data_IF_336595482585
#
_entry.id   IF_336595482585
#
_cell.length_a   1.000
_cell.length_b   1.000
_cell.length_c   1.000
_cell.angle_alpha   90.00
_cell.angle_beta   90.00
_cell.angle_gamma   90.00
#
_symmetry.space_group_name_H-M   'P 1'
#
loop_
_entity.id
_entity.type
_entity.pdbx_description
1 polymer ?
#
# COMPACT_ATOMS: atom_id res chain seq x y z
N UNK A 1 -11.87 -30.91 18.28
CA UNK A 1 -11.54 -30.01 18.82
C UNK A 1 -11.86 -28.72 18.41
N UNK A 2 -13.32 -28.17 18.38
CA UNK A 2 -14.01 -26.90 18.43
C UNK A 2 -13.14 -25.58 19.20
N UNK A 3 -13.64 -24.32 18.15
CA UNK A 3 -13.38 -23.40 18.46
C UNK A 3 -14.09 -22.37 18.76
N UNK A 4 -14.44 -21.49 19.53
CA UNK A 4 -14.89 -19.96 20.01
C UNK A 4 -14.26 -19.20 19.55
N UNK A 5 -14.36 -17.91 18.61
CA UNK A 5 -13.68 -16.54 18.44
C UNK A 5 -14.38 -15.82 18.40
N UNK A 6 -13.79 -14.38 18.95
CA UNK A 6 -14.02 -13.19 19.25
C UNK A 6 -13.32 -12.47 18.13
N UNK A 7 -13.82 -11.97 17.18
CA UNK A 7 -13.26 -11.25 16.72
C UNK A 7 -12.50 -9.62 16.65
N UNK A 8 -13.47 -9.21 18.30
CA UNK A 8 -13.22 -8.04 18.34
C UNK A 8 -11.43 -8.07 18.87
N UNK A 9 -11.32 -9.04 19.91
CA UNK A 9 -10.05 -9.33 20.94
C UNK A 9 -8.91 -9.81 19.91
N UNK A 10 -9.68 -10.77 19.10
CA UNK A 10 -8.74 -11.83 18.53
C UNK A 10 -7.87 -12.68 18.93
N UNK A 11 -9.07 -13.33 20.18
CA UNK A 11 -9.45 -14.32 20.70
C UNK A 11 -10.24 -16.14 20.25
N UNK A 12 -8.75 -16.74 21.02
CA UNK A 12 -10.22 -18.14 20.63
C UNK A 12 -10.22 -19.03 21.73
N UNK A 13 -10.76 -19.57 22.22
CA UNK A 13 -11.52 -20.81 23.30
C UNK A 13 -11.27 -22.21 22.05
N UNK A 14 -10.47 -22.52 23.40
CA UNK A 14 -10.75 -24.12 22.63
C UNK A 14 -11.63 -24.45 23.60
N UNK A 15 -12.98 -25.43 22.66
CA UNK A 15 -14.30 -26.50 23.80
C UNK A 15 -13.94 -27.51 23.13
N UNK A 16 -14.56 -28.24 23.92
CA UNK A 16 -14.50 -30.10 23.76
C UNK A 16 -15.90 -30.73 23.71
N UNK A 17 -16.77 -30.03 24.48
CA UNK A 17 -18.14 -30.33 24.14
C UNK A 17 -18.90 -29.57 23.56
N UNK A 18 -20.40 -29.81 23.59
CA UNK A 18 -21.52 -29.00 23.28
C UNK A 18 -22.18 -28.48 24.02
N UNK A 19 -21.84 -28.65 25.72
CA UNK A 19 -22.17 -27.98 26.73
C UNK A 19 -21.56 -26.70 26.94
N UNK A 20 -20.27 -26.76 26.72
CA UNK A 20 -18.77 -25.44 26.96
C UNK A 20 -19.97 -24.71 25.73
N UNK A 21 -20.22 -25.06 24.24
CA UNK A 21 -20.10 -23.85 23.27
C UNK A 21 -21.62 -23.02 24.01
N UNK A 22 -22.59 -23.96 24.58
CA UNK A 22 -23.62 -22.85 24.73
C UNK A 22 -24.06 -22.62 26.35
N UNK A 23 -22.59 -22.92 26.89
CA UNK A 23 -21.94 -21.38 28.14
C UNK A 23 -21.40 -20.06 28.01
N UNK A 24 -20.27 -20.49 26.84
CA UNK A 24 -19.39 -19.41 26.29
C UNK A 24 -20.49 -18.98 25.32
N UNK A 25 -21.05 -17.85 25.23
CA UNK A 25 -21.55 -17.04 24.41
C UNK A 25 -20.96 -15.91 24.22
N UNK A 26 -20.35 -14.88 24.73
CA UNK A 26 -20.00 -13.92 24.68
C UNK A 26 -18.16 -14.05 25.49
N UNK A 27 -17.48 -13.23 24.77
CA UNK A 27 -16.22 -12.72 25.18
C UNK A 27 -16.13 -12.04 26.36
N UNK A 28 -14.99 -11.56 27.01
CA UNK A 28 -14.94 -10.65 28.43
C UNK A 28 -14.59 -9.72 27.64
N UNK A 29 -14.77 -9.33 26.65
CA UNK A 29 -14.84 -8.04 25.73
C UNK A 29 -16.23 -7.72 25.53
N UNK A 30 -17.45 -8.46 25.92
CA UNK A 30 -18.95 -8.53 25.71
C UNK A 30 -19.21 -9.10 24.01
N UNK A 31 -18.53 -8.95 23.23
CA UNK A 31 -18.06 -9.36 21.83
C UNK A 31 -19.06 -10.94 21.89
N UNK A 32 -19.85 -11.22 20.88
CA UNK A 32 -20.60 -12.18 20.68
C UNK A 32 -19.38 -13.38 20.52
N UNK A 33 -19.20 -14.72 20.63
CA UNK A 33 -18.77 -15.54 20.23
C UNK A 33 -19.14 -16.06 18.86
N UNK A 34 -18.10 -16.67 17.87
CA UNK A 34 -19.01 -17.54 16.66
C UNK A 34 -18.11 -18.33 16.86
N UNK A 35 -18.67 -19.79 16.83
CA UNK A 35 -18.40 -21.18 16.77
C UNK A 35 -17.99 -21.84 15.44
N UNK A 36 -16.54 -22.52 15.46
CA UNK A 36 -15.82 -23.28 14.41
C UNK A 36 -15.60 -24.51 14.67
N UNK A 37 -15.32 -25.06 14.09
CA UNK A 37 -15.22 -27.11 13.71
C UNK A 37 -13.59 -26.98 13.78
N UNK A 38 -13.05 -26.04 13.10
CA UNK A 38 -11.76 -25.89 12.99
C UNK A 38 -11.22 -24.59 13.48
N UNK A 39 -10.24 -24.20 13.48
CA UNK A 39 -9.51 -23.29 14.08
C UNK A 39 -9.23 -21.97 12.47
N UNK A 40 -8.77 -23.28 11.37
CA UNK A 40 -8.20 -22.88 9.98
C UNK A 40 -9.31 -22.16 9.17
N UNK A 41 -10.92 -22.64 9.91
CA UNK A 41 -12.71 -22.35 9.32
C UNK A 41 -12.58 -20.40 9.53
N UNK A 42 -11.96 -20.77 11.19
CA UNK A 42 -12.17 -19.52 11.64
C UNK A 42 -11.83 -18.03 10.70
N UNK A 43 -10.57 -18.46 10.58
CA UNK A 43 -9.48 -17.60 9.79
C UNK A 43 -10.28 -17.15 8.30
N UNK A 44 -10.91 -18.30 7.42
CA UNK A 44 -11.31 -18.46 6.54
C UNK A 44 -12.35 -17.55 6.35
N UNK A 45 -13.67 -17.07 7.35
CA UNK A 45 -14.90 -16.70 7.28
C UNK A 45 -14.61 -15.28 7.17
N UNK A 46 -14.19 -14.74 8.25
CA UNK A 46 -13.92 -13.37 8.49
C UNK A 46 -13.09 -12.40 7.30
N UNK A 47 -12.05 -13.44 6.83
CA UNK A 47 -11.71 -12.85 5.39
C UNK A 47 -12.07 -12.95 4.26
N UNK A 48 -13.52 -13.52 3.89
CA UNK A 48 -14.28 -13.57 3.01
C UNK A 48 -15.43 -12.86 3.23
N UNK A 49 -16.32 -12.69 4.42
CA UNK A 49 -17.35 -11.79 4.72
C UNK A 49 -17.31 -10.23 4.86
N UNK A 50 -16.41 -10.26 6.15
CA UNK A 50 -16.21 -9.11 6.54
C UNK A 50 -15.59 -7.90 5.44
N UNK A 51 -14.46 -9.17 4.54
CA UNK A 51 -13.83 -8.24 3.40
C UNK A 51 -14.76 -7.95 2.39
N UNK A 52 -15.62 -8.70 2.30
CA UNK A 52 -16.64 -8.79 1.19
C UNK A 52 -18.10 -7.65 1.28
N UNK A 53 -18.23 -7.69 2.63
CA UNK A 53 -18.88 -6.83 3.27
C UNK A 53 -17.86 -5.28 3.29
N UNK A 54 -16.41 -5.39 3.64
CA UNK A 54 -16.35 -4.12 3.71
C UNK A 54 -15.76 -3.72 1.87
N UNK A 55 -15.70 -4.57 1.61
CA UNK A 55 -15.96 -4.28 -0.20
C UNK A 55 -17.03 -4.32 -0.91
N UNK A 56 -18.58 -4.64 -0.65
CA UNK A 56 -19.49 -4.40 -0.79
C UNK A 56 -20.18 -2.90 -0.13
N UNK A 57 -19.74 -2.42 1.31
CA UNK A 57 -19.69 -1.04 1.81
C UNK A 57 -18.88 -0.29 0.83
N UNK A 58 -17.95 -0.58 0.51
CA UNK A 58 -16.86 0.22 -0.25
C UNK A 58 -16.89 0.16 -2.07
N UNK A 59 -18.25 -0.77 -2.39
CA UNK A 59 -18.53 -1.02 -3.77
C UNK A 59 -19.32 0.17 -4.02
N UNK A 60 -20.22 0.62 -2.95
CA UNK A 60 -20.74 2.16 -3.16
C UNK A 60 -19.21 2.70 -3.94
N UNK A 61 -18.54 2.74 -3.68
CA UNK A 61 -16.87 3.78 -3.85
C UNK A 61 -15.55 2.90 -4.90
N UNK A 62 -16.02 1.56 -5.14
CA UNK A 62 -15.13 1.73 -6.20
C UNK A 62 -15.50 2.30 -7.35
N UNK A 63 -15.31 3.67 -7.61
CA UNK A 63 -14.49 4.70 -8.68
C UNK A 63 -13.86 4.07 -10.12
N UNK A 64 -15.06 4.48 -11.31
CA UNK A 64 -14.57 4.24 -12.19
C UNK A 64 -13.68 5.21 -12.31
N UNK A 65 -12.53 4.77 -12.48
CA UNK A 65 -10.99 5.25 -12.98
C UNK A 65 -11.16 6.60 -13.79
N UNK A 66 -12.13 7.05 -14.37
CA UNK A 66 -12.59 7.43 -15.42
C UNK A 66 -12.99 9.18 -14.89
N UNK A 67 -13.60 9.19 -14.08
CA UNK A 67 -14.32 10.14 -13.53
C UNK A 67 -14.12 10.62 -12.33
N UNK A 68 -12.62 10.74 -12.16
CA UNK A 68 -12.09 11.16 -10.94
C UNK A 68 -11.96 12.73 -10.83
N UNK A 69 -12.83 13.47 -11.19
CA UNK A 69 -12.43 14.68 -11.02
C UNK A 69 -13.79 15.18 -10.07
N UNK A 70 -13.67 15.14 -8.57
CA UNK A 70 -14.56 15.57 -7.45
C UNK A 70 -14.54 14.40 -6.40
N UNK A 71 -14.26 15.42 -5.03
CA UNK A 71 -14.24 14.76 -3.60
C UNK A 71 -15.34 13.70 -3.69
N UNK A 72 -13.98 12.67 -2.74
CA UNK A 72 -14.49 10.98 -2.35
C UNK A 72 -14.22 11.17 -1.09
N UNK A 73 -14.87 11.44 0.09
CA UNK A 73 -15.19 10.91 1.43
C UNK A 73 -15.25 9.31 1.72
N UNK A 74 -14.30 9.30 2.55
CA UNK A 74 -14.11 7.21 3.11
C UNK A 74 -15.68 7.17 3.97
N UNK A 75 -16.31 5.84 3.60
CA UNK A 75 -17.51 6.39 4.09
C UNK A 75 -17.76 5.28 5.83
N UNK A 76 -17.76 6.32 6.43
CA UNK A 76 -18.16 5.65 7.90
C UNK A 76 -17.85 5.57 9.40
N UNK A 77 -16.87 6.83 9.38
CA UNK A 77 -16.66 7.51 10.63
C UNK A 77 -17.82 8.81 10.59
N UNK A 78 -18.36 9.01 11.10
CA UNK A 78 -18.95 10.46 11.86
C UNK A 78 -18.65 10.76 13.14
N UNK A 79 -17.51 11.23 13.37
CA UNK A 79 -17.08 12.11 14.53
C UNK A 79 -16.78 13.23 13.88
N UNK A 80 -17.08 14.22 14.44
CA UNK A 80 -16.11 15.41 14.04
C UNK A 80 -15.32 15.43 12.41
N UNK A 81 -15.17 15.66 11.25
CA UNK A 81 -14.27 15.79 10.08
C UNK A 81 -13.26 16.55 10.86
N UNK A 82 -12.08 16.78 11.21
CA UNK A 82 -11.63 17.82 11.65
C UNK A 82 -10.60 17.76 10.01
N UNK A 83 -10.99 18.92 9.17
CA UNK A 83 -9.82 19.54 8.00
C UNK A 83 -8.62 19.47 8.61
N UNK A 84 -7.74 18.45 8.16
CA UNK A 84 -6.11 18.45 8.15
C UNK A 84 -5.65 19.27 7.21
N UNK A 85 -4.75 20.38 7.46
CA UNK A 85 -4.14 20.83 5.98
C UNK A 85 -3.04 19.61 6.02
N UNK A 86 -2.99 19.66 4.64
CA UNK A 86 -1.49 18.91 3.35
C UNK A 86 -0.99 20.10 3.10
N UNK A 87 0.17 20.06 3.62
CA UNK A 87 1.38 20.99 2.86
C UNK A 87 1.99 20.00 1.90
N UNK A 88 2.54 19.90 0.83
CA UNK A 88 2.87 19.31 -0.52
C UNK A 88 4.17 20.25 -0.72
N UNK A 89 4.98 19.91 -1.03
CA UNK A 89 6.12 20.64 -1.56
C UNK A 89 6.77 20.49 -2.79
N UNK A 90 5.64 19.06 -3.39
CA UNK A 90 6.16 18.77 -4.79
C UNK A 90 4.99 17.21 -5.19
N UNK A 91 5.56 16.53 -6.14
CA UNK A 91 5.00 15.23 -6.69
C UNK A 91 5.51 14.62 -5.70
N UNK A 92 5.24 13.12 -5.47
CA UNK A 92 6.39 12.35 -4.56
C UNK A 92 6.75 11.55 -5.68
N UNK A 93 7.63 10.69 -5.10
CA UNK A 93 8.69 9.17 -5.89
C UNK A 93 7.70 8.61 -7.09
N UNK A 94 6.44 7.79 -6.31
CA UNK A 94 5.97 6.87 -6.97
C UNK A 94 5.18 7.98 -8.19
N UNK A 95 4.52 9.02 -7.81
CA UNK A 95 3.76 10.50 -8.72
C UNK A 95 4.65 10.39 -9.79
N UNK A 96 6.06 10.63 -9.95
CA UNK A 96 6.86 10.77 -10.81
C UNK A 96 7.26 9.73 -11.59
N UNK A 97 7.60 8.21 -10.76
CA UNK A 97 7.48 7.59 -11.76
C UNK A 97 6.71 7.00 -12.72
N UNK A 98 5.52 6.77 -12.04
CA UNK A 98 4.10 6.75 -12.72
C UNK A 98 4.10 7.92 -13.99
N UNK A 99 4.27 8.76 -13.78
CA UNK A 99 4.09 9.83 -15.23
C UNK A 99 5.24 9.77 -15.80
N UNK A 100 6.05 9.24 -15.22
CA UNK A 100 7.38 9.05 -16.39
C UNK A 100 6.92 7.32 -17.27
N UNK A 101 6.53 6.70 -16.67
CA UNK A 101 6.18 5.64 -17.67
C UNK A 101 5.15 6.05 -18.71
N UNK A 102 3.62 6.72 -18.26
CA UNK A 102 3.21 7.57 -19.04
C UNK A 102 3.50 8.06 -19.90
N UNK A 103 4.13 9.15 -19.97
CA UNK A 103 5.28 9.63 -21.03
C UNK A 103 5.77 8.75 -21.95
N UNK A 104 6.30 7.94 -21.66
CA UNK A 104 6.99 6.66 -22.49
C UNK A 104 6.09 5.90 -23.22
N UNK A 105 4.95 5.15 -22.53
CA UNK A 105 3.78 5.08 -23.14
C UNK A 105 3.15 5.62 -24.44
N UNK A 106 3.00 6.92 -24.19
CA UNK A 106 2.44 7.78 -25.21
C UNK A 106 3.27 8.12 -26.37
N UNK A 107 4.98 8.54 -26.20
CA UNK A 107 5.54 8.31 -27.01
C UNK A 107 5.80 7.09 -28.12
N UNK A 108 5.95 5.78 -27.37
CA UNK A 108 5.86 4.75 -28.27
C UNK A 108 4.47 4.36 -28.48
N UNK A 109 3.10 4.92 -28.19
CA UNK A 109 2.22 4.98 -29.52
C UNK A 109 2.01 5.17 -30.50
N UNK A 110 2.75 7.16 -30.24
CA UNK A 110 3.34 8.42 -31.13
C UNK A 110 3.95 7.46 -32.32
N UNK A 111 5.11 6.59 -32.38
CA UNK A 111 6.46 6.32 -32.79
C UNK A 111 5.34 4.86 -33.55
N UNK A 112 4.45 3.91 -33.03
CA UNK A 112 3.71 3.62 -33.76
C UNK A 112 2.83 3.64 -34.43
N UNK A 113 2.25 4.59 -34.35
CA UNK A 113 1.22 4.94 -35.33
C UNK A 113 1.96 5.91 -36.69
N UNK A 114 3.13 6.80 -36.26
CA UNK A 114 3.81 7.43 -37.45
C UNK A 114 4.41 5.75 -38.05
N UNK A 115 5.38 5.23 -37.39
CA UNK A 115 6.05 3.59 -38.72
C UNK A 115 4.68 3.18 -39.20
N UNK A 116 3.60 2.71 -38.76
CA UNK A 116 2.54 2.43 -39.68
C UNK A 116 1.80 3.10 -40.52
N UNK A 117 1.80 4.86 -40.10
CA UNK A 117 1.61 5.58 -41.38
C UNK A 117 2.66 5.56 -42.52
N UNK A 118 3.83 5.38 -42.46
CA UNK A 118 5.11 5.73 -43.29
C UNK A 118 5.22 4.66 -43.95
N UNK A 119 4.71 3.06 -43.33
CA UNK A 119 4.82 1.97 -43.73
C UNK A 119 4.09 1.83 -45.19
N UNK A 120 2.27 2.64 -45.08
CA UNK A 120 1.27 2.23 -45.65
C UNK A 120 1.53 3.38 -47.71
N UNK A 121 2.10 4.30 -46.51
CA UNK A 121 2.50 5.30 -47.58
C UNK A 121 3.71 5.04 -48.71
N UNK A 122 4.54 4.46 -48.08
CA UNK A 122 5.78 4.10 -48.61
C UNK A 122 5.26 2.85 -49.58
N UNK A 123 4.07 2.22 -49.46
CA UNK A 123 3.68 1.01 -49.97
C UNK A 123 3.61 1.30 -51.45
N UNK A 124 2.66 2.29 -51.02
CA UNK A 124 1.44 2.85 -52.02
C UNK A 124 2.03 3.67 -53.12
N UNK A 125 3.51 4.52 -52.30
CA UNK A 125 4.58 4.95 -53.41
C UNK A 125 5.19 4.03 -54.33
N UNK A 126 5.79 3.01 -53.76
CA UNK A 126 6.39 2.00 -54.38
C UNK A 126 5.49 1.38 -55.51
N UNK A 127 4.02 1.09 -55.70
CA UNK A 127 3.07 1.06 -56.42
C UNK A 127 2.49 1.92 -57.52
N UNK A 128 2.88 2.92 -57.06
CA UNK A 128 2.58 4.42 -58.28
C UNK A 128 3.71 4.14 -58.94
N UNK A 129 4.93 4.27 -58.83
CA UNK A 129 6.11 4.77 -59.00
C UNK A 129 7.33 3.65 -59.51
N UNK A 130 6.99 2.54 -59.11
CA UNK A 130 7.79 1.19 -59.22
C UNK A 130 9.51 1.46 -58.78
N UNK A 131 9.53 2.86 -57.87
CA UNK A 131 10.84 2.99 -57.53
C UNK A 131 11.34 2.81 -55.99
N UNK A 132 12.55 1.38 -56.19
CA UNK A 132 12.63 1.01 -54.94
C UNK A 132 13.49 1.55 -54.04
N UNK A 133 13.49 3.06 -54.01
CA UNK A 133 13.93 4.01 -53.04
C UNK A 133 12.93 4.03 -51.81
N UNK A 134 11.50 3.89 -51.80
CA UNK A 134 10.48 3.66 -51.22
C UNK A 134 10.87 2.34 -50.28
N UNK A 135 11.40 1.43 -51.03
CA UNK A 135 11.53 0.16 -49.88
C UNK A 135 12.65 0.80 -48.74
N UNK A 136 13.48 1.78 -48.41
CA UNK A 136 14.39 1.94 -47.51
C UNK A 136 12.92 3.12 -46.68
N UNK A 137 12.28 3.52 -46.50
CA UNK A 137 10.90 4.07 -46.61
C UNK A 137 9.99 2.80 -45.38
N UNK A 138 9.75 2.16 -46.50
CA UNK A 138 8.93 1.03 -45.87
C UNK A 138 9.82 0.33 -44.99
N UNK A 139 10.91 -0.29 -44.50
CA UNK A 139 11.58 -0.88 -43.48
C UNK A 139 12.21 0.34 -42.65
N UNK A 140 11.92 1.68 -42.95
CA UNK A 140 11.61 2.01 -41.69
C UNK A 140 10.75 2.48 -41.21
N UNK A 141 9.69 2.45 -41.37
CA UNK A 141 8.28 2.13 -41.36
C UNK A 141 8.01 0.96 -39.99
N UNK A 142 8.60 0.04 -40.61
CA UNK A 142 8.27 -1.57 -40.13
C UNK A 142 9.20 -1.46 -38.96
N UNK A 143 10.24 -0.83 -38.66
CA UNK A 143 11.17 -0.99 -37.54
C UNK A 143 11.05 0.44 -36.68
N UNK A 144 10.36 1.59 -37.30
CA UNK A 144 9.49 2.66 -36.09
C UNK A 144 8.13 1.88 -35.27
N UNK A 145 7.47 0.82 -36.01
CA UNK A 145 6.04 0.52 -35.89
C UNK A 145 6.18 -0.41 -34.34
N UNK A 146 7.84 -1.45 -35.01
CA UNK A 146 7.80 -2.73 -34.47
C UNK A 146 8.88 -1.77 -32.55
N UNK A 147 9.34 -1.15 -33.15
CA UNK A 147 10.09 -0.48 -31.68
C UNK A 147 9.21 0.47 -30.93
N UNK A 148 8.07 0.96 -31.63
CA UNK A 148 7.24 1.80 -30.95
C UNK A 148 6.51 1.03 -30.03
N UNK A 149 5.89 -0.19 -30.78
CA UNK A 149 5.08 -1.28 -29.57
C UNK A 149 5.73 -1.54 -28.94
N UNK A 150 7.54 -1.85 -28.55
CA UNK A 150 7.97 -2.95 -27.72
C UNK A 150 7.65 -1.84 -26.52
N UNK A 151 8.27 -0.21 -27.07
CA UNK A 151 8.07 0.68 -25.63
C UNK A 151 6.94 0.77 -25.22
N UNK A 152 5.59 0.45 -26.08
CA UNK A 152 4.37 0.80 -25.25
C UNK A 152 4.64 -0.73 -24.24
N UNK A 153 4.77 -1.61 -24.68
CA UNK A 153 4.20 -2.94 -23.82
C UNK A 153 4.53 -2.89 -23.02
N UNK A 154 6.43 -2.70 -23.25
CA UNK A 154 6.42 -2.42 -21.56
C UNK A 154 6.56 -1.12 -20.81
N UNK A 155 6.42 -0.45 -21.22
CA UNK A 155 5.61 0.84 -20.20
C UNK A 155 4.30 0.74 -19.79
N UNK A 156 3.74 0.10 -20.36
CA UNK A 156 2.60 -0.32 -20.00
C UNK A 156 1.99 -1.34 -18.36
N UNK A 157 3.23 -2.43 -18.55
CA UNK A 157 3.61 -3.37 -17.96
C UNK A 157 4.36 -2.43 -16.12
N UNK A 158 5.03 -1.81 -16.99
CA UNK A 158 5.91 -0.85 -15.64
C UNK A 158 5.28 0.21 -15.07
N UNK A 159 4.25 0.96 -15.77
CA UNK A 159 3.51 1.80 -15.42
C UNK A 159 2.50 1.57 -14.87
N UNK A 160 1.22 0.27 -15.10
CA UNK A 160 0.69 -0.11 -13.91
C UNK A 160 1.18 -0.15 -12.92
N UNK A 161 2.32 -1.19 -12.75
CA UNK A 161 3.00 -1.65 -11.75
C UNK A 161 3.20 -0.19 -10.32
N UNK A 162 3.56 0.92 -10.76
CA UNK A 162 3.83 1.81 -10.29
C UNK A 162 2.48 2.88 -9.88
N UNK A 163 1.29 2.98 -10.59
CA UNK A 163 -0.20 3.29 -10.75
C UNK A 163 -0.42 2.89 -9.23
N UNK A 164 -1.07 1.35 -9.43
CA UNK A 164 -0.93 0.79 -8.16
C UNK A 164 -0.60 0.52 -6.97
N UNK A 165 0.92 0.93 -7.22
CA UNK A 165 1.49 1.82 -6.35
C UNK A 165 0.98 2.80 -5.44
N UNK A 166 0.54 3.96 -6.56
CA UNK A 166 0.34 4.86 -5.77
C UNK A 166 -1.04 5.17 -5.48
N UNK A 167 -1.54 4.41 -5.97
CA UNK A 167 -3.28 4.07 -5.85
C UNK A 167 -3.49 3.47 -4.00
N UNK A 168 -2.29 2.64 -3.90
CA UNK A 168 -2.19 2.02 -2.28
C UNK A 168 -1.58 3.16 -1.80
N UNK A 169 -0.39 3.88 -1.41
CA UNK A 169 -0.09 4.71 -1.02
C UNK A 169 -1.16 6.07 -0.52
N UNK A 170 -2.31 6.63 -1.75
CA UNK A 170 -3.22 7.12 -1.67
C UNK A 170 -4.54 6.80 -0.44
N UNK A 171 -4.76 5.42 -0.88
CA UNK A 171 -5.51 4.75 0.27
C UNK A 171 -5.15 4.91 1.89
N UNK A 172 -3.84 4.39 1.46
CA UNK A 172 -3.17 4.64 3.44
C UNK A 172 -2.92 6.05 3.64
N UNK A 173 -3.04 6.99 2.85
CA UNK A 173 -2.70 8.09 3.34
C UNK A 173 -4.21 9.24 3.84
N UNK A 174 -4.98 8.28 3.17
CA UNK A 174 -6.28 8.96 3.43
C UNK A 174 -7.21 8.38 4.80
N UNK A 175 -6.52 6.80 4.94
CA UNK A 175 -6.72 6.72 6.24
C UNK A 175 -6.20 7.10 7.19
N UNK A 176 -4.59 7.26 7.12
CA UNK A 176 -3.30 8.32 8.14
C UNK A 176 -4.85 9.33 8.52
N UNK A 177 -5.21 10.14 7.19
CA UNK A 177 -5.76 11.50 7.40
C UNK A 177 -6.59 11.30 8.60
N UNK A 178 -7.16 9.90 8.53
CA UNK A 178 -8.49 10.17 9.74
C UNK A 178 -7.86 10.10 11.37
N UNK A 179 -6.50 9.86 11.46
CA UNK A 179 -5.29 10.28 13.08
C UNK A 179 -5.89 11.42 13.58
N UNK A 180 -6.50 11.52 15.27
CA UNK A 180 -6.94 12.59 15.90
C UNK A 180 -5.82 13.80 15.41
N UNK A 181 -5.95 15.38 16.05
CA UNK A 181 -4.56 16.71 15.69
C UNK A 181 -3.66 16.53 16.40
N UNK A 182 -3.33 15.48 17.37
CA UNK A 182 -1.59 15.19 18.01
C UNK A 182 -1.19 14.21 17.13
N UNK A 183 -1.36 13.64 16.00
CA UNK A 183 -0.69 12.94 15.00
C UNK A 183 -0.05 13.86 13.90
N UNK A 184 0.83 14.01 13.77
CA UNK A 184 1.72 14.16 12.16
C UNK A 184 1.98 12.82 11.47
N UNK A 185 1.58 13.60 10.09
CA UNK A 185 1.48 12.51 8.92
C UNK A 185 2.44 12.76 8.03
N UNK A 186 3.60 12.57 7.80
CA UNK A 186 4.58 12.20 7.07
C UNK A 186 4.41 11.36 5.50
N UNK A 187 4.20 12.07 4.58
CA UNK A 187 4.15 11.01 3.04
C UNK A 187 5.15 11.38 2.50
N UNK A 188 6.05 10.05 1.80
CA UNK A 188 7.31 9.89 0.94
C UNK A 188 8.83 11.04 1.17
N UNK A 189 9.07 10.45 2.68
CA UNK A 189 9.75 10.38 3.13
C UNK A 189 10.90 10.42 2.80
N UNK A 190 12.15 10.74 2.26
CA UNK A 190 13.14 10.92 1.88
C UNK A 190 14.38 11.00 2.90
N UNK A 191 15.27 10.10 3.39
CA UNK A 191 15.86 10.40 4.26
C UNK A 191 17.14 10.44 3.48
N UNK A 192 18.56 11.36 4.36
CA UNK A 192 19.63 11.72 3.39
C UNK A 192 20.85 10.81 3.36
N UNK A 193 21.00 10.48 2.65
CA UNK A 193 22.21 8.93 2.36
C UNK A 193 21.68 8.10 2.49
N UNK A 194 20.12 7.93 2.26
CA UNK A 194 19.53 6.30 2.24
C UNK A 194 18.93 6.41 0.84
N UNK A 195 19.16 4.92 0.24
CA UNK A 195 18.42 4.75 -0.99
C UNK A 195 16.56 4.00 -0.55
N UNK A 196 16.07 4.98 -1.59
CA UNK A 196 14.27 4.68 -1.40
C UNK A 196 13.67 6.11 -0.64
N UNK A 197 12.71 6.06 -0.51
CA UNK A 197 11.97 6.36 0.20
C UNK A 197 11.21 6.04 1.46
N UNK A 198 10.66 5.97 2.27
CA UNK A 198 9.51 5.90 3.73
C UNK A 198 8.49 6.07 2.79
N UNK A 199 7.09 5.01 2.55
CA UNK A 199 6.10 5.91 1.94
C UNK A 199 5.28 6.65 3.25
N UNK A 200 5.04 6.14 4.73
CA UNK A 200 4.39 7.02 5.52
C UNK A 200 5.18 6.94 6.50
N UNK A 201 5.61 8.10 7.87
CA UNK A 201 5.88 8.13 9.00
C UNK A 201 4.65 9.17 9.64
N UNK A 202 4.27 8.17 10.82
CA UNK A 202 3.66 9.21 11.70
C UNK A 202 4.29 9.15 13.17
N UNK A 203 3.94 10.33 13.38
CA UNK A 203 4.57 10.91 14.98
C UNK A 203 3.44 11.10 15.67
N UNK A 204 3.04 10.86 17.11
CA UNK A 204 1.92 11.16 17.71
C UNK A 204 2.04 10.80 19.21
N UNK A 205 1.13 11.03 20.02
CA UNK A 205 1.26 10.38 21.79
C UNK A 205 1.67 8.87 21.74
N UNK A 206 1.80 8.22 21.05
CA UNK A 206 1.63 7.02 21.20
C UNK A 206 3.27 6.40 20.55
N UNK A 207 3.87 7.00 20.17
CA UNK A 207 5.27 7.05 19.34
C UNK A 207 5.02 7.15 17.90
N UNK A 208 6.09 6.64 17.41
CA UNK A 208 6.60 6.59 16.04
C UNK A 208 6.27 5.22 15.11
N UNK A 209 5.79 5.22 14.01
CA UNK A 209 4.98 4.69 13.27
C UNK A 209 6.09 4.89 11.77
N UNK A 210 6.67 3.81 11.21
CA UNK A 210 7.12 3.20 9.75
C UNK A 210 5.98 2.69 9.50
N UNK A 211 5.79 3.21 8.07
CA UNK A 211 4.48 2.50 7.57
C UNK A 211 4.58 1.99 6.33
N UNK A 212 5.39 1.18 5.38
CA UNK A 212 5.13 0.70 4.63
C UNK A 212 3.76 0.15 3.40
N UNK A 213 3.57 0.33 2.46
CA UNK A 213 2.22 0.28 1.77
C UNK A 213 2.56 -1.17 0.48
N UNK A 214 1.86 -1.71 0.58
CA UNK A 214 1.93 -2.45 -0.61
C UNK A 214 0.79 -2.78 -1.29
N UNK A 215 0.28 -2.62 -2.27
CA UNK A 215 -0.84 -3.08 -3.18
C UNK A 215 -0.54 -4.04 -4.09
N UNK A 216 -1.20 -5.71 -3.73
CA UNK A 216 -0.85 -6.56 -4.70
C UNK A 216 -1.86 -7.18 -4.72
N UNK A 217 -1.75 -8.25 -5.44
CA UNK A 217 -3.12 -9.26 -6.28
C UNK A 217 -2.30 -10.91 -5.93
N UNK A 218 -3.01 -11.50 -6.37
CA UNK A 218 -3.34 -13.08 -5.24
C UNK A 218 -2.97 -13.39 -3.85
N UNK A 219 -2.95 -14.56 -3.77
CA UNK A 219 -2.51 -15.02 -2.48
C UNK A 219 -1.65 -15.06 -2.12
N UNK A 220 -1.62 -14.62 -0.70
CA UNK A 220 -0.20 -14.78 0.54
C UNK A 220 -1.06 -14.84 1.91
N UNK A 221 0.33 -15.38 2.16
CA UNK A 221 0.85 -16.35 3.57
C UNK A 221 1.53 -15.63 4.06
N UNK A 222 1.42 -15.12 5.72
CA UNK A 222 2.56 -14.57 6.29
C UNK A 222 3.13 -15.42 7.70
N UNK A 223 3.95 -16.10 7.43
CA UNK A 223 4.50 -16.78 8.72
C UNK A 223 5.51 -16.18 9.28
N UNK A 224 5.68 -15.34 10.54
CA UNK A 224 6.26 -14.99 11.39
C UNK A 224 7.04 -13.86 10.22
N UNK A 225 8.40 -13.82 9.83
CA UNK A 225 9.21 -12.90 8.82
C UNK A 225 9.01 -13.31 7.31
N UNK A 226 8.46 -14.87 7.16
CA UNK A 226 8.54 -15.26 6.35
C UNK A 226 6.96 -15.32 5.26
N UNK A 227 7.44 -14.65 4.10
CA UNK A 227 6.15 -14.02 3.05
C UNK A 227 6.02 -15.43 2.37
N UNK A 228 5.36 -15.74 1.87
CA UNK A 228 4.81 -16.84 0.58
C UNK A 228 3.66 -16.28 0.05
N UNK A 229 3.92 -16.77 -1.10
CA UNK A 229 3.14 -16.00 -2.71
C UNK A 229 2.64 -17.22 -3.04
N UNK A 230 1.31 -17.71 -3.27
CA UNK A 230 0.72 -19.22 -4.25
C UNK A 230 0.27 -18.79 -5.30
N UNK A 231 1.25 -19.37 -6.28
CA UNK A 231 1.32 -19.24 -7.89
C UNK A 231 0.63 -21.16 -8.37
N UNK A 232 -0.67 -20.77 -8.88
CA UNK A 232 -1.70 -22.53 -8.68
C UNK A 232 -1.13 -23.09 -7.59
N UNK A 233 -1.31 -22.96 -6.38
CA UNK A 233 -1.43 -23.54 -5.58
C UNK A 233 -0.28 -23.99 -4.70
N UNK A 234 0.51 -23.91 -5.53
CA UNK A 234 2.25 -24.39 -5.30
C UNK A 234 2.85 -22.50 -4.15
N UNK A 235 3.10 -22.69 -2.90
CA UNK A 235 4.14 -21.60 -2.47
C UNK A 235 5.49 -21.10 -3.02
N UNK A 236 5.74 -20.33 -2.84
CA UNK A 236 6.60 -19.92 -3.27
C UNK A 236 7.48 -18.83 -2.41
N UNK A 237 8.31 -18.77 -1.55
CA UNK A 237 8.96 -17.96 -1.22
C UNK A 237 9.74 -16.81 -1.30
N UNK A 238 8.80 -15.26 -0.91
CA UNK A 238 9.84 -13.73 -1.15
C UNK A 238 11.04 -13.65 -0.36
N UNK A 239 11.88 -13.16 -0.95
CA UNK A 239 12.93 -13.46 -0.34
C UNK A 239 13.19 -11.82 -0.19
N UNK A 240 12.91 -11.28 -0.43
CA UNK A 240 12.37 -9.60 -0.49
C UNK A 240 10.98 -8.74 -0.73
N UNK A 241 10.70 -9.57 0.41
CA UNK A 241 9.30 -8.98 0.79
C UNK A 241 9.41 -7.80 1.98
N UNK A 242 7.74 -7.05 2.01
CA UNK A 242 7.49 -5.96 2.52
C UNK A 242 7.74 -6.08 3.73
N UNK A 243 8.00 -7.03 4.76
CA UNK A 243 8.67 -6.91 6.13
C UNK A 243 10.34 -6.90 6.08
N UNK A 244 10.90 -7.12 5.13
CA UNK A 244 12.24 -7.23 5.36
C UNK A 244 12.37 -5.06 4.34
N UNK A 245 11.70 -4.81 3.94
CA UNK A 245 11.80 -3.00 3.85
C UNK A 245 11.28 -2.31 4.86
N UNK A 246 10.28 -2.77 5.57
CA UNK A 246 9.69 -1.91 6.67
C UNK A 246 10.68 -1.83 7.40
N UNK A 247 11.41 -3.14 8.09
CA UNK A 247 12.32 -3.23 9.15
C UNK A 247 13.69 -2.43 8.17
N UNK A 248 13.86 -2.35 7.21
CA UNK A 248 15.30 -1.65 6.76
C UNK A 248 14.58 -0.37 7.23
N UNK A 249 13.62 0.41 6.72
CA UNK A 249 13.28 1.49 6.87
C UNK A 249 13.00 2.23 8.16
N UNK A 250 12.62 1.38 9.02
CA UNK A 250 12.79 1.71 10.62
C UNK A 250 14.02 1.87 10.95
N UNK A 251 15.08 0.94 10.93
CA UNK A 251 16.32 0.92 11.12
C UNK A 251 17.08 2.27 10.67
N UNK A 252 16.89 2.61 9.47
CA UNK A 252 17.22 4.14 8.60
C UNK A 252 16.77 4.94 9.90
N UNK A 253 15.21 5.08 9.91
CA UNK A 253 14.78 5.76 10.51
C UNK A 253 15.93 6.19 12.11
N UNK A 254 16.14 5.02 12.80
CA UNK A 254 16.23 5.43 14.19
C UNK A 254 17.84 5.52 14.19
N UNK A 255 18.51 5.48 12.70
CA UNK A 255 20.05 5.76 12.84
C UNK A 255 19.89 7.60 12.23
N UNK A 256 18.92 7.88 11.37
CA UNK A 256 18.86 9.14 11.38
C UNK A 256 18.81 9.95 12.68
N UNK A 257 17.59 9.82 12.75
CA UNK A 257 17.52 10.08 14.60
C UNK A 257 18.13 10.32 15.73
N UNK A 258 19.14 9.15 15.80
CA UNK A 258 20.15 9.04 16.45
C UNK A 258 21.36 9.99 16.19
N UNK A 259 21.78 10.39 14.63
CA UNK A 259 22.89 11.24 14.29
C UNK A 259 22.02 12.76 14.67
N UNK A 260 20.93 12.82 14.68
CA UNK A 260 20.24 14.10 15.16
C UNK A 260 20.53 14.27 16.66
N UNK A 261 20.87 13.60 17.49
CA UNK A 261 21.11 13.30 19.20
C UNK A 261 19.75 13.11 19.79
N UNK A 262 18.96 12.26 18.68
CA UNK A 262 17.33 11.85 19.51
C UNK A 262 17.73 10.28 19.99
N UNK A 263 17.68 9.68 20.72
CA UNK A 263 18.19 8.79 21.16
C UNK A 263 16.77 7.91 21.23
N UNK A 264 16.35 7.11 20.66
CA UNK A 264 14.98 6.60 20.68
C UNK A 264 15.01 5.00 21.31
N UNK A 265 15.76 4.44 21.69
CA UNK A 265 16.45 3.05 23.05
C UNK A 265 15.76 1.85 22.23
N UNK A 266 15.17 2.31 20.35
CA UNK A 266 14.54 1.09 20.40
C UNK A 266 13.29 0.73 20.56
N UNK A 267 12.86 1.68 21.45
CA UNK A 267 10.73 0.79 21.57
C UNK A 267 10.12 2.01 21.10
N UNK A 268 10.23 3.13 20.70
CA UNK A 268 9.30 4.26 20.11
C UNK A 268 8.82 4.17 18.56
N UNK A 269 9.78 3.30 18.16
CA UNK A 269 9.43 3.02 16.27
C UNK A 269 9.16 1.85 16.30
N UNK A 270 8.09 1.62 15.33
CA UNK A 270 7.02 0.13 15.43
C UNK A 270 6.80 0.46 13.41
N UNK A 271 7.47 -0.92 13.18
CA UNK A 271 7.30 -0.99 11.59
C UNK A 271 5.71 -1.42 11.44
N UNK A 272 4.84 -0.78 10.54
CA UNK A 272 3.70 -1.42 10.04
C UNK A 272 3.80 -1.60 8.53
N UNK A 273 3.46 -2.85 8.14
CA UNK A 273 2.65 -3.30 6.67
C UNK A 273 1.52 -3.02 6.28
N UNK A 274 1.07 -1.65 5.48
CA UNK A 274 -0.14 -1.54 5.44
C UNK A 274 -0.65 -2.62 3.76
N UNK A 275 -1.37 -3.88 3.75
CA UNK A 275 -1.38 -4.77 3.47
C UNK A 275 -2.66 -4.71 2.54
N UNK A 276 -2.89 -3.87 1.46
CA UNK A 276 -3.58 -4.24 0.37
C UNK A 276 -3.52 -5.55 -0.73
N UNK A 277 -4.42 -6.36 -0.32
CA UNK A 277 -4.62 -7.64 -0.85
C UNK A 277 -5.95 -8.17 -0.42
N UNK A 278 -6.53 -9.22 -2.15
CA UNK A 278 -7.81 -9.84 -1.39
C UNK A 278 -7.71 -10.86 -0.35
N UNK A 279 -7.10 -11.69 -0.90
CA UNK A 279 -6.82 -13.24 0.01
C UNK A 279 -4.97 -13.14 0.24
N UNK A 280 -4.93 -12.38 1.80
CA UNK A 280 -4.07 -12.52 2.83
C UNK A 280 -4.17 -13.29 3.73
N UNK A 281 -3.22 -13.83 4.54
CA UNK A 281 -3.70 -14.68 6.09
C UNK A 281 -2.24 -14.57 6.68
N UNK A 282 -2.04 -13.81 7.86
CA UNK A 282 -1.08 -13.68 9.02
C UNK A 282 -1.35 -15.04 9.72
N UNK A 283 -0.55 -16.63 9.07
CA UNK A 283 -0.27 -17.59 10.33
C UNK A 283 0.48 -17.29 11.39
N UNK A 284 1.30 -16.36 11.46
CA UNK A 284 2.50 -16.44 12.17
C UNK A 284 2.18 -15.24 12.85
N UNK A 285 2.33 -14.01 13.76
CA UNK A 285 2.58 -12.42 14.14
C UNK A 285 3.84 -12.47 13.66
N UNK A 286 4.78 -11.52 12.37
CA UNK A 286 5.85 -11.40 12.84
C UNK A 286 6.75 -10.47 14.14
N UNK A 287 8.02 -11.08 14.09
CA UNK A 287 8.44 -10.25 15.40
C UNK A 287 9.02 -8.81 15.38
N UNK A 288 9.05 -8.38 14.32
CA UNK A 288 9.58 -7.00 14.74
C UNK A 288 8.59 -5.87 13.68
N UNK A 289 7.72 -6.30 13.30
CA UNK A 289 6.60 -5.28 12.84
C UNK A 289 5.23 -5.91 12.27
N UNK A 290 4.18 -5.44 12.65
CA UNK A 290 2.96 -5.77 12.31
C UNK A 290 2.25 -5.65 10.25
N UNK A 291 1.58 -6.73 9.87
CA UNK A 291 0.55 -6.40 9.03
C UNK A 291 -0.34 -6.28 9.51
N UNK A 292 -1.35 -4.88 8.62
CA UNK A 292 -2.49 -4.47 8.79
C UNK A 292 -3.32 -4.34 7.64
N UNK A 293 -4.54 -4.40 7.51
CA UNK A 293 -5.21 -3.68 6.89
C UNK A 293 -5.71 -2.33 6.48
N UNK A 294 -5.70 -1.28 5.16
CA UNK A 294 -4.78 0.21 5.61
C UNK A 294 -5.99 0.71 6.91
N UNK A 295 -7.07 0.32 6.59
CA UNK A 295 -8.36 1.17 7.63
C UNK A 295 -7.72 0.59 9.39
N UNK A 296 -7.06 -0.31 9.06
CA UNK A 296 -7.20 -0.79 10.94
C UNK A 296 -5.70 -0.26 11.04
N UNK A 297 -5.00 0.65 10.38
CA UNK A 297 -4.24 1.19 10.45
C UNK A 297 -4.17 2.53 11.70
N UNK A 298 -4.80 3.27 12.00
CA UNK A 298 -5.26 4.28 12.37
C UNK A 298 -5.61 3.32 13.76
N UNK A 299 -6.13 2.95 13.96
CA UNK A 299 -6.97 2.23 15.38
C UNK A 299 -5.42 1.68 15.94
N UNK A 300 -5.10 0.75 15.09
CA UNK A 300 -3.88 0.64 15.91
C UNK A 300 -2.95 1.35 16.86
N UNK A 301 -2.42 2.36 15.75
CA UNK A 301 -2.03 3.71 15.91
C UNK A 301 -2.41 4.24 17.02
N UNK A 302 -3.62 4.83 17.36
CA UNK A 302 -4.36 5.11 18.55
C UNK A 302 -3.77 4.53 19.77
N UNK A 303 -4.47 3.25 19.67
CA UNK A 303 -4.50 2.31 20.92
C UNK A 303 -3.08 2.19 21.52
N UNK A 304 -1.80 1.81 20.89
CA UNK A 304 -0.40 2.24 21.16
C UNK A 304 -0.47 2.90 22.44
N UNK A 305 1.34 2.68 22.79
CA UNK A 305 1.11 2.77 24.48
C UNK A 305 1.50 4.21 24.20
N UNK A 306 1.13 4.77 25.39
CA UNK A 306 1.50 6.14 25.44
C UNK A 306 2.92 6.70 25.60
N UNK A 307 3.89 7.26 25.10
CA UNK A 307 4.78 7.68 25.32
C UNK A 307 4.83 9.12 26.11
N UNK A 308 6.43 8.84 27.04
CA UNK A 308 5.67 9.42 27.75
C UNK A 308 7.18 10.88 27.58
N UNK A 309 7.36 10.79 26.53
CA UNK A 309 8.65 12.09 26.22
C UNK A 309 7.76 12.22 25.49
N UNK A 310 7.06 13.31 24.98
CA UNK A 310 6.94 14.39 24.30
C UNK A 310 7.47 14.89 23.50
N UNK A 311 8.72 15.70 24.05
CA UNK A 311 9.48 16.57 23.94
C UNK A 311 10.28 15.93 22.81
N UNK A 312 10.65 14.73 23.13
CA UNK A 312 11.52 13.88 21.70
C UNK A 312 11.07 14.12 20.34
N UNK A 313 9.38 13.41 20.83
CA UNK A 313 8.66 13.14 19.84
C UNK A 313 8.18 14.28 18.73
N UNK A 314 8.66 15.64 19.57
CA UNK A 314 8.59 16.99 18.96
C UNK A 314 9.33 17.59 18.41
N UNK A 315 10.92 16.77 18.59
CA UNK A 315 12.28 16.76 17.93
C UNK A 315 11.80 16.25 16.28
N UNK A 316 11.67 14.71 17.06
CA UNK A 316 11.68 13.74 15.78
C UNK A 316 10.84 14.83 15.00
N UNK A 317 9.57 15.05 14.85
CA UNK A 317 8.55 15.54 14.09
C UNK A 317 9.11 16.62 13.29
N UNK A 318 9.78 17.71 14.08
CA UNK A 318 10.85 19.07 13.21
C UNK A 318 11.79 18.57 12.24
N UNK A 319 12.29 17.47 12.71
CA UNK A 319 13.61 16.78 11.87
C UNK A 319 13.01 15.86 11.06
N UNK A 320 12.24 15.85 10.46
CA UNK A 320 11.76 15.09 9.38
C UNK A 320 10.68 15.84 8.90
N UNK A 321 10.18 16.88 8.81
CA UNK A 321 9.63 17.95 7.96
C UNK A 321 10.25 18.17 6.98
N UNK A 322 11.68 18.59 6.79
CA UNK A 322 12.42 18.78 5.71
C UNK A 322 12.83 17.62 4.73
N UNK A 323 12.28 16.63 5.42
CA UNK A 323 12.67 15.04 4.48
C UNK A 323 11.68 14.36 3.41
N UNK A 324 10.25 14.87 4.08
CA UNK A 324 8.55 14.66 3.66
C UNK A 324 8.76 15.55 2.19
N UNK A 325 7.78 14.63 1.11
CA UNK A 325 6.90 15.13 0.12
C UNK A 325 5.75 16.48 1.00
N UNK A 326 5.15 15.53 1.75
CA UNK A 326 3.80 15.68 1.91
C UNK A 326 3.63 15.63 3.29
N UNK A 327 3.34 16.52 4.21
CA UNK A 327 2.92 16.85 5.57
C UNK A 327 1.37 17.23 5.83
N UNK A 328 0.79 16.28 6.75
CA UNK A 328 -0.59 16.37 6.89
C UNK A 328 -0.75 17.21 8.25
N UNK A 329 -1.23 17.95 8.74
CA UNK A 329 -1.09 18.47 10.14
C UNK A 329 -3.09 18.82 10.05
N UNK A 330 -3.15 19.18 11.90
CA UNK A 330 -4.34 19.52 12.31
C UNK A 330 -4.11 20.73 11.72
N UNK A 331 -5.63 21.94 11.30
CA UNK A 331 -5.22 22.90 11.26
C UNK A 331 -5.73 23.17 13.26
N UNK A 332 -5.14 24.27 13.93
CA UNK A 332 -5.68 24.50 15.30
C UNK A 332 -7.13 26.01 15.21
#
# INVERSE_FOLDING_TARGET
MSYLVCYKCDVYYEVETEEEVMELTHCECGEKLIYFENLEDSYNDVNQESFYEALNEADGAYIDLDEASGEHMAPGYVGNQQVREIISSGTTFTEKKASQYQKIQQNGEILTYTGVILFIISLFAIFLTLNFFYALLTLAGVFLGVYGNSLTTESKKEGYSWKKGLEGEKVVADYLNTLPKDYYVYNDVKLPGKGGNIDHIVIGPTGIYVIETKNYTGKYRIKGNQWLYYKNDSPMVINNNPGTQVRKNTQDLVNFLGEKGISTNGSWITGLVAFICPDFRVLETPRNYKVLLPKTVPEYIINGRKESNMELLGRAALELEPCCVELSLARF
#
